data_IF_797719445350
#
_entry.id   IF_797719445350
#
_cell.length_a   1.000
_cell.length_b   1.000
_cell.length_c   1.000
_cell.angle_alpha   90.00
_cell.angle_beta   90.00
_cell.angle_gamma   90.00
#
_symmetry.space_group_name_H-M   'P 1'
#
loop_
_entity.id
_entity.type
_entity.pdbx_description
1 polymer ?
#
# COMPACT_ATOMS: atom_id res chain seq x y z
N UNK A 1 -16.98 -16.64 16.97
CA UNK A 1 -16.43 -16.21 16.75
C UNK A 1 -15.32 -15.84 15.54
N UNK A 2 -15.67 -16.32 14.42
CA UNK A 2 -14.74 -16.38 13.01
C UNK A 2 -14.96 -14.99 12.42
N UNK A 3 -16.33 -14.49 12.50
CA UNK A 3 -16.86 -13.32 11.53
C UNK A 3 -16.37 -11.58 11.34
N UNK A 4 -15.54 -11.75 12.62
CA UNK A 4 -15.02 -10.55 12.86
C UNK A 4 -13.99 -10.18 12.75
N UNK A 5 -12.82 -11.47 12.81
CA UNK A 5 -11.99 -10.92 12.41
C UNK A 5 -11.75 -11.47 10.80
N UNK A 6 -12.69 -11.58 10.12
CA UNK A 6 -12.77 -11.56 8.60
C UNK A 6 -13.22 -9.82 7.71
N UNK A 7 -13.77 -9.07 8.72
CA UNK A 7 -14.24 -8.23 8.41
C UNK A 7 -13.29 -6.90 8.14
N UNK A 8 -12.56 -7.49 9.66
CA UNK A 8 -11.01 -6.48 10.50
C UNK A 8 -10.30 -6.45 9.08
N UNK A 9 -9.96 -7.44 8.48
CA UNK A 9 -8.78 -7.61 7.41
C UNK A 9 -9.38 -7.45 6.31
N UNK A 10 -10.53 -7.33 5.83
CA UNK A 10 -11.17 -6.44 4.73
C UNK A 10 -10.94 -5.01 4.83
N UNK A 11 -11.18 -4.51 6.23
CA UNK A 11 -10.89 -3.02 6.40
C UNK A 11 -9.64 -2.66 6.17
N UNK A 12 -8.92 -3.29 6.78
CA UNK A 12 -7.25 -2.77 6.71
C UNK A 12 -7.08 -2.55 5.64
N UNK A 13 -7.39 -3.35 4.72
CA UNK A 13 -6.71 -3.98 3.35
C UNK A 13 -7.78 -3.22 2.03
N UNK A 14 -9.12 -3.24 2.01
CA UNK A 14 -9.74 -2.52 1.15
C UNK A 14 -9.95 -1.27 0.80
N UNK A 15 -8.83 -0.69 1.89
CA UNK A 15 -8.24 0.99 1.62
C UNK A 15 -7.91 1.45 0.86
N UNK A 16 -7.35 0.62 -0.35
CA UNK A 16 -6.38 0.72 -1.14
C UNK A 16 -7.03 1.28 -2.21
N UNK A 17 -8.59 0.96 -2.93
CA UNK A 17 -8.92 1.57 -3.93
C UNK A 17 -10.37 2.40 -3.51
N UNK A 18 -10.62 2.65 -2.21
CA UNK A 18 -11.48 3.49 -1.96
C UNK A 18 -10.96 4.56 -0.82
N UNK A 19 -10.65 5.79 -0.74
CA UNK A 19 -10.31 6.48 0.34
C UNK A 19 -11.30 7.06 1.52
N UNK A 20 -11.94 5.72 2.26
CA UNK A 20 -13.05 5.83 3.36
C UNK A 20 -12.36 6.62 4.29
N UNK A 21 -11.05 6.89 4.12
CA UNK A 21 -10.33 7.88 4.99
C UNK A 21 -10.84 9.04 4.55
N UNK A 22 -11.02 9.54 3.09
CA UNK A 22 -11.07 11.24 3.15
C UNK A 22 -12.99 11.30 3.09
N UNK A 23 -13.88 10.06 3.50
CA UNK A 23 -15.29 10.22 3.39
C UNK A 23 -15.61 10.41 4.81
N UNK A 24 -15.00 9.10 5.68
CA UNK A 24 -15.19 9.17 7.26
C UNK A 24 -14.48 10.25 7.58
N UNK A 25 -13.60 10.79 7.56
CA UNK A 25 -12.42 11.67 8.23
C UNK A 25 -13.75 13.01 8.24
N UNK A 26 -13.92 13.92 7.64
CA UNK A 26 -14.72 15.41 7.64
C UNK A 26 -16.25 14.60 8.72
N UNK A 27 -16.85 13.55 8.29
CA UNK A 27 -17.83 13.10 9.23
C UNK A 27 -17.74 12.73 10.66
N UNK A 28 -16.71 12.51 10.85
CA UNK A 28 -16.03 12.65 12.29
C UNK A 28 -15.56 14.20 12.93
N UNK A 29 -15.31 15.14 12.51
CA UNK A 29 -14.86 16.49 12.07
C UNK A 29 -16.73 16.89 12.50
N UNK A 30 -17.43 16.83 11.56
CA UNK A 30 -18.06 17.37 11.74
C UNK A 30 -19.67 17.23 12.84
N UNK A 31 -19.55 15.98 12.64
CA UNK A 31 -20.31 15.74 14.02
C UNK A 31 -19.95 16.03 15.31
N UNK A 32 -18.73 16.07 15.95
CA UNK A 32 -18.10 16.87 16.67
C UNK A 32 -17.86 18.48 16.72
N UNK A 33 -18.35 18.98 15.86
CA UNK A 33 -18.49 19.69 15.41
C UNK A 33 -16.75 20.87 15.51
N UNK A 34 -15.92 20.17 14.76
CA UNK A 34 -15.06 20.39 14.43
C UNK A 34 -14.63 20.80 12.84
N UNK A 35 -14.07 22.14 12.61
CA UNK A 35 -14.07 22.80 11.53
C UNK A 35 -12.90 21.94 10.96
N UNK A 36 -13.95 21.94 9.74
CA UNK A 36 -13.01 21.09 8.34
C UNK A 36 -11.92 21.64 7.74
N UNK A 37 -11.91 23.23 7.69
CA UNK A 37 -11.27 24.33 6.79
C UNK A 37 -9.80 23.73 7.13
N UNK A 38 -9.34 23.31 8.11
CA UNK A 38 -7.81 23.37 8.38
C UNK A 38 -7.21 22.03 7.50
N UNK A 39 -6.02 22.07 7.55
CA UNK A 39 -5.05 20.83 7.13
C UNK A 39 -5.71 19.39 8.15
N UNK A 40 -5.46 18.28 7.17
CA UNK A 40 -5.43 17.07 7.55
C UNK A 40 -5.17 16.96 9.30
N UNK A 41 -4.01 17.43 9.20
CA UNK A 41 -2.91 17.24 10.97
C UNK A 41 -4.17 18.03 11.74
N UNK A 42 -4.31 19.06 12.20
CA UNK A 42 -5.68 19.71 12.51
C UNK A 42 -6.45 19.39 12.73
N UNK A 43 -6.91 18.44 12.42
CA UNK A 43 -8.63 18.03 11.91
C UNK A 43 -7.94 17.01 13.60
N UNK A 44 -7.06 15.57 12.88
CA UNK A 44 -6.59 15.17 13.98
C UNK A 44 -6.24 15.45 15.22
N UNK A 45 -5.52 16.40 15.68
CA UNK A 45 -5.15 17.15 16.61
C UNK A 45 -6.69 17.52 17.14
N UNK A 46 -7.47 18.37 16.53
CA UNK A 46 -8.59 18.71 17.05
C UNK A 46 -9.52 17.08 17.53
N UNK A 47 -9.81 16.55 16.89
CA UNK A 47 -10.70 15.03 17.52
C UNK A 47 -9.98 14.91 18.96
N UNK A 48 -8.51 15.01 19.04
CA UNK A 48 -8.34 14.54 20.20
C UNK A 48 -8.39 15.20 21.57
N UNK A 49 -8.69 16.21 20.93
CA UNK A 49 -9.27 17.05 22.39
C UNK A 49 -10.50 17.34 23.13
N UNK A 50 -11.53 16.79 21.57
CA UNK A 50 -12.73 16.45 22.70
C UNK A 50 -12.56 15.71 23.72
N UNK A 51 -13.25 15.96 24.89
CA UNK A 51 -13.28 14.94 26.62
C UNK A 51 -15.01 13.97 25.84
N UNK A 52 -15.10 13.07 26.67
CA UNK A 52 -16.08 12.84 26.79
C UNK A 52 -17.29 13.49 27.62
N UNK A 53 -18.43 12.55 27.97
CA UNK A 53 -19.45 13.28 28.61
C UNK A 53 -19.10 12.78 29.77
N UNK A 54 -19.62 13.57 31.19
CA UNK A 54 -19.61 12.89 32.35
C UNK A 54 -20.84 11.85 32.83
N UNK A 55 -22.07 12.12 32.38
CA UNK A 55 -23.20 11.65 31.93
C UNK A 55 -23.29 10.53 31.68
N UNK A 56 -21.95 9.78 30.67
CA UNK A 56 -22.07 9.03 29.48
C UNK A 56 -22.75 8.83 28.59
N UNK A 57 -23.46 9.93 28.40
CA UNK A 57 -24.15 10.24 27.05
C UNK A 57 -23.56 10.66 26.01
N UNK A 58 -23.59 10.03 24.74
CA UNK A 58 -22.55 9.95 23.97
C UNK A 58 -22.75 11.76 22.84
N UNK A 59 -24.20 12.56 22.93
CA UNK A 59 -24.29 13.51 22.45
C UNK A 59 -25.24 14.29 23.43
N UNK A 60 -24.36 15.69 23.26
CA UNK A 60 -24.98 17.09 23.92
C UNK A 60 -25.69 17.54 22.95
N UNK A 61 -26.98 18.02 23.36
CA UNK A 61 -28.05 18.58 22.22
C UNK A 61 -27.24 20.48 22.64
N UNK A 62 -27.42 21.04 21.90
CA UNK A 62 -27.52 22.61 21.61
C UNK A 62 -28.77 22.99 21.57
N UNK A 63 -28.43 24.29 22.29
CA UNK A 63 -29.79 25.00 22.30
C UNK A 63 -30.42 25.68 21.16
N UNK A 64 -30.07 25.45 19.96
CA UNK A 64 -30.57 25.59 18.40
C UNK A 64 -30.46 23.81 17.74
N UNK A 65 -30.63 23.17 18.44
CA UNK A 65 -31.27 21.65 18.46
C UNK A 65 -30.31 20.85 17.34
N UNK A 66 -29.02 21.20 17.55
CA UNK A 66 -27.93 20.80 17.16
C UNK A 66 -27.48 19.77 17.57
N UNK A 67 -27.21 18.51 17.53
CA UNK A 67 -26.34 17.40 18.18
C UNK A 67 -24.96 17.33 18.16
N UNK A 68 -23.70 17.32 19.12
CA UNK A 68 -22.78 17.43 19.25
C UNK A 68 -22.36 16.13 19.74
N UNK A 69 -21.57 14.69 18.99
CA UNK A 69 -20.83 13.88 19.47
C UNK A 69 -19.74 14.14 20.51
N UNK A 70 -19.59 13.32 21.82
CA UNK A 70 -18.23 13.40 22.82
C UNK A 70 -17.95 12.04 22.51
N UNK A 71 -17.08 11.31 21.86
CA UNK A 71 -16.72 9.99 21.56
C UNK A 71 -15.43 10.26 22.85
N UNK A 72 -15.30 9.16 23.53
CA UNK A 72 -14.90 8.89 24.83
C UNK A 72 -13.30 7.66 24.06
N UNK A 73 -12.56 8.52 23.52
CA UNK A 73 -11.22 8.05 22.91
C UNK A 73 -10.36 7.09 23.23
N UNK A 74 -10.33 7.37 24.73
CA UNK A 74 -9.87 6.57 25.86
C UNK A 74 -10.19 5.88 26.31
N UNK A 75 -11.55 4.84 25.99
CA UNK A 75 -12.01 4.42 26.23
C UNK A 75 -11.60 2.70 25.62
N UNK A 76 -12.88 2.01 25.50
CA UNK A 76 -13.09 0.90 24.64
C UNK A 76 -13.84 1.17 23.46
N UNK A 77 -13.36 0.72 22.55
CA UNK A 77 -13.69 1.29 21.21
C UNK A 77 -15.24 0.34 21.17
N UNK A 78 -15.41 -0.55 21.36
CA UNK A 78 -16.74 -1.42 21.26
C UNK A 78 -17.41 -0.88 23.41
N UNK A 79 -17.52 0.30 23.79
CA UNK A 79 -18.19 0.95 24.76
C UNK A 79 -19.25 1.52 24.44
N UNK A 80 -20.51 1.60 24.89
CA UNK A 80 -21.57 2.05 24.15
C UNK A 80 -21.77 3.66 23.91
N UNK A 81 -20.67 4.52 24.25
CA UNK A 81 -20.75 5.82 24.08
C UNK A 81 -20.14 5.70 22.57
N UNK A 82 -18.96 4.93 22.20
CA UNK A 82 -17.82 5.02 20.82
C UNK A 82 -18.86 4.14 19.63
N UNK A 83 -19.38 2.86 20.51
CA UNK A 83 -20.07 1.92 19.33
C UNK A 83 -21.19 2.91 18.74
N UNK A 84 -22.14 3.91 19.94
CA UNK A 84 -22.67 4.80 18.76
C UNK A 84 -22.27 5.90 17.92
N UNK A 85 -21.21 6.27 18.39
CA UNK A 85 -20.70 7.48 17.32
C UNK A 85 -20.51 6.66 15.99
N UNK A 86 -19.72 5.71 16.16
CA UNK A 86 -19.38 4.95 15.12
C UNK A 86 -20.35 4.45 14.11
N UNK A 87 -21.11 3.93 14.68
CA UNK A 87 -23.10 3.62 14.13
C UNK A 87 -23.03 5.03 13.14
N UNK A 88 -23.31 6.46 14.09
CA UNK A 88 -23.98 7.07 13.38
C UNK A 88 -22.60 7.68 12.08
N UNK A 89 -21.67 8.03 12.55
CA UNK A 89 -20.83 8.47 11.49
C UNK A 89 -21.16 7.34 10.16
N UNK A 90 -20.88 5.90 10.50
CA UNK A 90 -21.43 4.84 8.67
C UNK A 90 -22.53 5.24 8.60
N UNK A 91 -23.86 5.87 9.47
CA UNK A 91 -25.07 5.91 8.95
C UNK A 91 -25.04 6.91 8.12
N UNK A 92 -24.24 8.15 8.45
CA UNK A 92 -24.10 9.32 7.48
C UNK A 92 -23.04 9.45 6.22
N UNK A 93 -22.37 8.58 6.46
CA UNK A 93 -21.41 8.00 5.30
C UNK A 93 -22.21 7.27 3.85
N UNK A 94 -22.92 6.33 4.28
CA UNK A 94 -23.65 5.65 4.20
C UNK A 94 -25.29 5.99 3.10
N UNK A 95 -25.93 7.08 4.11
CA UNK A 95 -26.81 7.97 3.64
C UNK A 95 -26.41 9.41 2.81
N UNK A 96 -25.22 9.36 2.83
CA UNK A 96 -24.57 10.59 2.08
C UNK A 96 -24.28 10.09 0.23
N UNK A 97 -23.61 8.69 0.72
CA UNK A 97 -23.15 8.23 -0.56
C UNK A 97 -24.53 7.48 -1.50
N UNK A 98 -25.67 7.43 -0.33
CA UNK A 98 -27.08 6.91 -1.20
C UNK A 98 -27.63 8.49 -2.22
N UNK A 99 -27.70 9.32 -1.15
CA UNK A 99 -28.03 10.21 -2.11
C UNK A 99 -27.14 10.99 -3.09
N UNK A 100 -25.89 11.20 -2.85
CA UNK A 100 -24.66 10.82 -4.06
C UNK A 100 -25.03 10.57 -5.04
N UNK A 101 -25.24 8.78 -5.32
CA UNK A 101 -25.62 7.80 -6.37
C UNK A 101 -27.14 8.20 -7.03
N UNK A 102 -27.94 8.81 -6.07
CA UNK A 102 -29.53 9.41 -6.34
C UNK A 102 -29.52 10.12 -7.44
N UNK A 103 -28.45 11.37 -7.20
CA UNK A 103 -28.35 13.19 -7.58
C UNK A 103 -27.61 12.92 -8.82
N UNK A 104 -26.09 12.29 -8.85
CA UNK A 104 -25.39 12.78 -9.78
C UNK A 104 -24.80 11.36 -10.40
N UNK A 105 -25.45 9.95 -10.16
CA UNK A 105 -24.74 9.10 -11.09
C UNK A 105 -23.31 8.58 -10.32
N UNK A 106 -22.78 9.57 -9.84
CA UNK A 106 -21.45 9.31 -9.21
C UNK A 106 -21.91 7.93 -8.22
N UNK A 107 -20.42 7.33 -7.84
CA UNK A 107 -20.12 6.31 -7.50
C UNK A 107 -18.85 6.45 -6.50
N UNK A 108 -18.75 7.18 -5.50
CA UNK A 108 -17.04 6.99 -4.63
C UNK A 108 -17.07 6.08 -3.69
N UNK A 109 -18.59 5.26 -3.81
CA UNK A 109 -17.64 3.67 -3.16
C UNK A 109 -18.25 2.82 -3.93
N UNK A 110 -17.56 1.65 -4.32
CA UNK A 110 -18.35 0.61 -5.11
C UNK A 110 -19.32 0.20 -4.78
N UNK A 111 -19.98 -0.03 -5.66
CA UNK A 111 -21.15 -1.22 -5.54
C UNK A 111 -20.99 -2.29 -4.55
N UNK A 112 -20.09 -3.46 -4.68
CA UNK A 112 -19.73 -4.32 -3.70
C UNK A 112 -19.30 -4.03 -2.23
N UNK A 113 -18.66 -2.80 -2.29
CA UNK A 113 -18.59 -2.44 -0.86
C UNK A 113 -20.00 -1.12 -0.12
N UNK A 114 -20.63 -1.19 -1.07
CA UNK A 114 -21.92 -0.24 -1.01
C UNK A 114 -22.82 -0.69 -0.17
N UNK A 115 -22.61 -1.56 1.30
CA UNK A 115 -23.29 -2.02 2.67
C UNK A 115 -22.83 -1.54 3.63
N UNK A 116 -24.08 -0.84 4.37
CA UNK A 116 -23.51 -0.47 5.73
C UNK A 116 -23.19 -1.11 6.76
N UNK A 117 -23.10 -2.26 6.63
CA UNK A 117 -21.97 -3.33 7.56
C UNK A 117 -20.93 -3.05 7.62
N UNK A 118 -20.34 -2.63 5.69
CA UNK A 118 -19.08 -2.86 5.84
C UNK A 118 -18.32 -1.19 6.34
N UNK A 119 -19.52 -0.59 5.69
CA UNK A 119 -19.21 1.07 6.16
C UNK A 119 -18.81 1.04 7.61
N UNK A 120 -19.72 0.38 8.63
CA UNK A 120 -19.60 0.29 9.76
C UNK A 120 -18.20 -0.11 10.21
N UNK A 121 -17.55 -0.71 9.67
CA UNK A 121 -15.76 -1.48 9.71
C UNK A 121 -15.34 -0.75 9.73
N UNK A 122 -15.24 -0.15 8.24
CA UNK A 122 -14.42 1.30 7.97
C UNK A 122 -14.63 2.07 9.01
N UNK A 123 -15.69 2.40 9.34
CA UNK A 123 -15.41 3.69 10.31
C UNK A 123 -14.96 3.49 11.83
N UNK A 124 -15.53 1.92 12.36
CA UNK A 124 -14.70 1.06 13.39
C UNK A 124 -13.42 1.03 12.97
N UNK A 125 -12.40 0.69 12.21
CA UNK A 125 -11.37 0.84 11.68
C UNK A 125 -10.69 1.92 11.71
N UNK A 126 -11.28 2.77 11.42
CA UNK A 126 -11.03 4.30 11.40
C UNK A 126 -10.63 5.11 12.87
N UNK A 127 -11.63 4.62 13.71
CA UNK A 127 -12.00 5.26 14.95
C UNK A 127 -10.74 4.48 16.14
N UNK A 128 -10.85 3.35 15.65
CA UNK A 128 -9.81 2.20 16.32
C UNK A 128 -7.84 3.04 15.81
N UNK A 129 -7.56 3.72 14.82
CA UNK A 129 -6.69 4.52 14.57
C UNK A 129 -6.62 5.61 14.98
N UNK A 130 -7.44 6.16 15.23
CA UNK A 130 -7.58 7.89 16.03
C UNK A 130 -7.53 7.25 17.87
N UNK A 131 -7.91 6.41 18.27
CA UNK A 131 -8.17 5.81 19.84
C UNK A 131 -6.71 5.71 20.10
N UNK A 132 -5.86 4.70 19.05
CA UNK A 132 -4.65 4.36 19.25
C UNK A 132 -3.54 5.80 19.00
N UNK A 133 -4.14 6.63 18.44
CA UNK A 133 -2.75 8.41 17.85
C UNK A 133 -3.13 8.82 19.43
N UNK A 134 -4.57 8.89 20.12
CA UNK A 134 -4.89 9.51 20.92
C UNK A 134 -4.34 8.94 22.14
N UNK A 135 -4.35 7.68 22.29
CA UNK A 135 -3.34 6.63 23.10
C UNK A 135 -1.80 7.23 23.43
N UNK A 136 -1.27 7.26 22.20
CA UNK A 136 0.37 7.99 22.19
C UNK A 136 0.30 9.19 22.65
N UNK A 137 -0.57 9.82 22.04
CA UNK A 137 -0.25 12.09 22.13
C UNK A 137 -0.59 12.17 23.71
N UNK A 138 -1.30 11.03 24.61
CA UNK A 138 -1.50 10.91 26.33
C UNK A 138 -0.47 10.81 27.00
N UNK A 139 0.40 10.55 26.53
CA UNK A 139 2.02 9.95 27.26
C UNK A 139 2.75 10.95 26.76
N UNK A 140 4.14 11.78 27.21
CA UNK A 140 4.74 12.85 27.25
C UNK A 140 5.93 11.48 26.23
N UNK A 141 6.11 10.72 26.62
CA UNK A 141 7.11 9.60 25.78
C UNK A 141 6.21 9.75 24.34
N UNK A 142 5.07 9.01 23.99
CA UNK A 142 4.29 9.31 22.70
C UNK A 142 4.32 10.57 22.19
N UNK A 143 4.21 11.86 23.01
CA UNK A 143 4.45 13.04 22.11
C UNK A 143 5.32 13.50 21.76
N UNK A 144 6.45 12.90 22.40
CA UNK A 144 7.67 13.27 21.61
C UNK A 144 8.22 11.99 20.24
N UNK A 145 7.65 11.00 20.48
CA UNK A 145 7.61 10.37 19.40
C UNK A 145 6.74 10.49 18.38
N UNK A 146 5.69 11.06 18.09
CA UNK A 146 4.74 11.70 17.29
C UNK A 146 5.32 12.78 16.40
N UNK A 147 6.03 13.72 17.72
CA UNK A 147 6.79 15.16 16.95
C UNK A 147 7.45 14.94 16.86
N UNK A 148 8.85 13.88 16.68
CA UNK A 148 9.92 13.51 15.78
C UNK A 148 9.52 12.74 14.82
N UNK A 149 8.00 11.36 14.81
CA UNK A 149 7.54 11.48 13.40
C UNK A 149 7.15 12.31 12.42
N UNK A 150 6.79 13.59 13.14
CA UNK A 150 6.45 14.73 12.76
C UNK A 150 7.84 15.41 11.47
N UNK A 151 8.20 15.49 12.58
CA UNK A 151 10.12 16.21 12.11
C UNK A 151 10.34 15.29 11.06
N UNK A 152 10.71 14.09 11.38
CA UNK A 152 10.66 12.68 9.97
C UNK A 152 10.16 12.80 8.91
N UNK A 153 8.58 13.15 9.02
CA UNK A 153 7.79 13.47 7.98
C UNK A 153 8.19 14.28 6.93
N UNK A 154 9.34 15.14 6.73
CA UNK A 154 9.70 15.98 5.86
C UNK A 154 10.90 15.46 5.69
N UNK A 155 11.39 14.20 5.59
CA UNK A 155 12.90 13.38 5.18
C UNK A 155 12.22 12.58 4.36
N UNK A 156 12.96 12.05 2.82
CA UNK A 156 12.61 11.29 2.00
C UNK A 156 11.84 10.21 1.94
N UNK A 157 11.90 9.30 3.42
CA UNK A 157 11.49 7.92 3.85
C UNK A 157 10.16 7.49 3.98
N UNK A 158 9.20 8.91 4.33
CA UNK A 158 7.98 8.81 4.25
C UNK A 158 6.92 8.46 3.19
N UNK A 159 7.74 8.40 1.34
CA UNK A 159 7.00 8.53 -0.28
C UNK A 159 7.35 6.75 0.02
N UNK A 160 8.38 6.39 1.32
CA UNK A 160 8.52 4.74 0.56
C UNK A 160 7.29 3.95 0.78
N UNK A 161 6.58 4.59 2.38
CA UNK A 161 5.62 3.63 2.72
C UNK A 161 4.24 4.22 1.87
N UNK A 162 3.85 5.44 0.87
CA UNK A 162 3.07 5.26 0.57
C UNK A 162 3.37 4.64 -0.54
N UNK A 163 4.30 4.33 -1.81
CA UNK A 163 4.53 3.54 -3.07
C UNK A 163 4.39 2.26 -2.33
N UNK A 164 4.38 1.62 -1.36
CA UNK A 164 4.56 -0.05 -0.75
C UNK A 164 2.86 -0.50 -0.40
N UNK A 165 1.96 0.46 0.12
CA UNK A 165 0.78 1.16 0.00
C UNK A 165 -0.10 0.79 -1.47
N UNK A 166 0.25 1.89 -2.26
CA UNK A 166 0.01 2.27 -3.69
C UNK A 166 -0.01 0.16 -4.23
N UNK A 167 0.81 -0.10 -4.45
CA UNK A 167 1.85 -1.46 -4.57
C UNK A 167 0.96 -2.28 -4.60
N UNK A 168 0.53 -2.49 -2.84
CA UNK A 168 -0.41 -3.46 -2.62
C UNK A 168 -1.69 -3.58 -3.32
N UNK A 169 -2.17 -2.35 -3.03
CA UNK A 169 -3.99 -2.21 -3.69
C UNK A 169 -3.72 -2.02 -5.15
N UNK A 170 -3.02 -2.07 -6.25
CA UNK A 170 -3.22 -2.19 -7.41
C UNK A 170 -2.78 -3.92 -7.79
N UNK A 171 -1.84 -4.25 -6.61
CA UNK A 171 -1.65 -6.23 -7.11
C UNK A 171 -3.23 -6.59 -6.57
N UNK A 172 -4.26 -5.84 -5.79
CA UNK A 172 -5.54 -6.92 -5.07
C UNK A 172 -6.31 -6.16 -6.47
N UNK A 173 -6.70 -5.05 -6.80
CA UNK A 173 -7.27 -4.94 -7.59
C UNK A 173 -7.34 -5.52 -9.24
N UNK A 174 -6.27 -5.66 -9.41
CA UNK A 174 -5.75 -6.72 -10.58
C UNK A 174 -6.04 -8.14 -10.04
N UNK A 175 -6.00 -8.30 -9.05
CA UNK A 175 -6.31 -9.74 -9.28
C UNK A 175 -7.82 -10.14 -8.97
N UNK A 176 -8.46 -8.81 -8.49
CA UNK A 176 -9.82 -8.71 -8.73
C UNK A 176 -10.50 -8.89 -10.10
N UNK A 177 -10.11 -7.93 -11.02
CA UNK A 177 -10.05 -7.62 -12.12
C UNK A 177 -9.75 -8.76 -13.32
N UNK A 178 -9.07 -9.39 -13.08
CA UNK A 178 -8.45 -10.67 -13.41
C UNK A 178 -9.26 -11.85 -13.39
N UNK A 179 -10.02 -11.95 -12.14
CA UNK A 179 -11.28 -12.82 -11.68
C UNK A 179 -12.47 -12.69 -12.89
N UNK A 180 -13.05 -10.72 -12.63
CA UNK A 180 -13.83 -10.60 -13.26
C UNK A 180 -13.93 -10.81 -15.06
N UNK A 181 -12.83 -10.26 -15.74
CA UNK A 181 -12.79 -10.49 -17.26
C UNK A 181 -12.57 -11.93 -17.70
N UNK A 182 -12.72 -13.15 -16.95
CA UNK A 182 -13.02 -14.26 -17.90
C UNK A 182 -11.75 -14.66 -18.79
N UNK A 183 -10.63 -14.36 -18.58
CA UNK A 183 -9.56 -14.89 -19.40
C UNK A 183 -9.11 -16.10 -19.31
N UNK A 184 -10.02 -16.89 -19.66
CA UNK A 184 -9.38 -18.35 -20.34
C UNK A 184 -8.48 -19.64 -19.11
N UNK A 185 -9.14 -20.27 -18.70
CA UNK A 185 -8.76 -21.58 -18.32
C UNK A 185 -7.55 -21.69 -16.86
N UNK A 186 -7.13 -20.64 -16.32
CA UNK A 186 -6.48 -20.39 -15.38
C UNK A 186 -6.90 -20.22 -13.92
N UNK A 187 -7.62 -21.70 -13.89
CA UNK A 187 -8.05 -22.36 -12.38
C UNK A 187 -9.33 -21.39 -11.64
N UNK A 188 -9.95 -22.33 -12.23
CA UNK A 188 -11.54 -22.42 -10.97
C UNK A 188 -11.15 -22.85 -9.64
N UNK A 189 -10.14 -22.88 -8.87
CA UNK A 189 -10.18 -23.70 -7.85
C UNK A 189 -11.25 -22.95 -6.91
N UNK A 190 -12.05 -23.62 -6.58
CA UNK A 190 -13.40 -23.62 -5.60
C UNK A 190 -12.69 -23.10 -3.88
N UNK A 191 -11.57 -23.72 -3.90
CA UNK A 191 -10.88 -23.42 -2.29
C UNK A 191 -10.42 -22.49 -1.85
N UNK A 192 -10.17 -21.47 -2.56
CA UNK A 192 -9.61 -20.05 -2.00
C UNK A 192 -10.38 -18.80 -2.15
N UNK A 193 -11.45 -18.90 -0.95
CA UNK A 193 -12.12 -17.97 0.02
C UNK A 193 -11.50 -16.81 -0.10
N UNK A 194 -10.35 -16.62 0.18
CA UNK A 194 -9.42 -15.53 0.20
C UNK A 194 -9.08 -14.98 -0.71
N UNK A 195 -8.76 -13.93 -1.22
CA UNK A 195 -7.88 -12.94 -1.81
C UNK A 195 -6.46 -13.30 -1.10
N UNK A 196 -5.79 -14.41 -1.51
CA UNK A 196 -4.67 -14.75 -1.57
C UNK A 196 -3.58 -13.50 -1.26
N UNK A 197 -3.24 -12.37 -0.68
CA UNK A 197 -2.86 -11.62 -0.92
C UNK A 197 -1.04 -11.95 -0.99
N UNK A 198 -0.52 -11.64 -2.30
CA UNK A 198 0.66 -11.59 -2.85
C UNK A 198 1.22 -10.38 -2.06
N UNK A 199 2.31 -10.93 -0.79
CA UNK A 199 3.32 -9.92 -0.25
C UNK A 199 4.10 -9.39 -1.22
N UNK A 200 4.17 -7.72 -1.71
CA UNK A 200 5.02 -6.50 -2.14
C UNK A 200 5.79 -6.45 -1.42
N UNK A 201 5.82 -6.06 -0.18
CA UNK A 201 7.18 -6.15 0.90
C UNK A 201 8.69 -7.06 0.55
N UNK A 202 8.30 -8.00 0.00
CA UNK A 202 9.41 -8.74 -0.77
C UNK A 202 9.54 -8.41 -1.53
N UNK A 203 10.23 -6.89 -2.16
CA UNK A 203 10.56 -6.44 -3.05
C UNK A 203 12.36 -6.12 -2.35
N UNK A 204 13.18 -5.76 -3.55
CA UNK A 204 14.46 -5.59 -3.56
C UNK A 204 15.22 -5.05 -2.11
N UNK A 205 15.97 -5.05 -2.04
CA UNK A 205 16.40 -4.51 -0.99
C UNK A 205 17.41 -3.17 -1.28
N UNK A 206 17.21 -2.10 -1.16
CA UNK A 206 17.35 -0.87 -1.29
C UNK A 206 19.12 -0.45 -0.16
N UNK A 207 19.92 -0.58 -0.22
CA UNK A 207 21.02 -0.49 0.44
C UNK A 207 21.84 0.89 -0.17
N UNK A 208 22.60 1.61 0.64
CA UNK A 208 23.81 3.06 0.02
C UNK A 208 24.81 2.57 -0.70
N UNK A 209 25.08 2.65 -1.99
CA UNK A 209 26.11 2.36 -2.60
C UNK A 209 27.63 2.78 -1.90
N UNK A 210 28.38 1.78 -1.39
CA UNK A 210 29.40 2.64 -0.94
C UNK A 210 30.65 1.87 -2.30
N UNK A 211 31.00 3.27 -3.22
CA UNK A 211 31.92 2.77 -3.97
C UNK A 211 33.29 2.13 -3.86
N UNK A 212 34.14 1.64 -2.42
CA UNK A 212 34.92 0.84 -2.00
C UNK A 212 34.54 -0.46 -2.05
N UNK A 213 33.36 -0.88 -2.20
CA UNK A 213 32.96 -2.21 -1.62
C UNK A 213 32.09 -2.94 -2.72
N UNK A 214 31.84 -2.42 -3.85
CA UNK A 214 30.92 -2.54 -5.34
C UNK A 214 31.58 -3.45 -6.61
N UNK A 215 31.49 -4.63 -7.01
CA UNK A 215 31.92 -4.97 -8.21
C UNK A 215 31.65 -3.80 -9.79
N UNK A 216 33.03 -4.13 -10.33
CA UNK A 216 33.54 -3.12 -11.63
C UNK A 216 31.84 -3.36 -12.45
N UNK A 217 31.34 -4.24 -12.66
CA UNK A 217 29.97 -4.40 -13.31
C UNK A 217 28.80 -3.50 -12.89
N UNK A 218 28.60 -3.27 -11.07
CA UNK A 218 28.18 -2.90 -10.06
C UNK A 218 28.30 -1.21 -10.64
N UNK A 219 29.67 -0.92 -10.65
CA UNK A 219 29.97 0.65 -11.03
C UNK A 219 29.14 0.79 -12.72
N UNK A 220 29.59 0.14 -13.37
CA UNK A 220 29.04 0.25 -14.86
C UNK A 220 27.99 0.69 -15.11
N UNK A 221 26.71 -0.39 -14.55
CA UNK A 221 25.34 -0.10 -14.16
C UNK A 221 24.94 1.13 -14.06
N UNK A 222 25.58 1.70 -13.10
CA UNK A 222 25.37 3.01 -12.41
C UNK A 222 25.73 4.42 -13.05
N UNK A 223 26.85 4.03 -14.12
CA UNK A 223 27.04 4.96 -15.07
C UNK A 223 26.22 5.14 -16.22
N UNK A 224 25.86 3.75 -16.57
CA UNK A 224 24.63 3.86 -17.65
C UNK A 224 23.31 3.94 -17.18
N UNK A 225 22.91 4.12 -16.34
CA UNK A 225 21.42 4.68 -15.77
C UNK A 225 21.89 5.85 -15.23
N UNK A 226 23.35 6.99 -15.29
CA UNK A 226 23.51 8.11 -15.27
C UNK A 226 22.98 8.24 -13.90
N UNK A 227 23.18 7.80 -12.97
CA UNK A 227 22.96 8.31 -11.09
C UNK A 227 23.88 8.56 -10.44
N UNK A 228 23.99 9.93 -9.91
CA UNK A 228 25.10 9.94 -9.00
C UNK A 228 25.19 9.57 -8.21
N UNK A 229 26.87 9.62 -7.24
CA UNK A 229 27.57 9.60 -6.23
C UNK A 229 26.39 8.75 -4.84
N UNK A 230 24.87 9.67 -4.72
CA UNK A 230 24.21 9.37 -3.37
C UNK A 230 23.36 8.16 -4.17
N UNK A 231 23.25 7.84 -5.40
CA UNK A 231 22.22 6.64 -5.46
C UNK A 231 22.60 5.32 -4.67
N UNK A 232 21.54 4.62 -4.15
CA UNK A 232 21.06 3.77 -3.95
C UNK A 232 21.17 2.28 -4.76
N UNK A 233 21.52 1.25 -4.51
CA UNK A 233 21.57 0.03 -5.03
C UNK A 233 20.08 -1.17 -4.78
N UNK A 234 19.74 -1.55 -5.72
CA UNK A 234 18.74 -2.78 -5.30
C UNK A 234 19.14 -3.87 -5.77
N UNK A 235 19.36 -4.29 -4.48
CA UNK A 235 19.54 -6.10 -4.52
C UNK A 235 18.59 -7.07 -4.29
N UNK A 236 18.28 -7.39 -5.73
CA UNK A 236 17.38 -8.43 -6.06
C UNK A 236 17.61 -9.88 -5.02
N UNK A 237 16.92 -11.07 -4.79
CA UNK A 237 16.76 -12.17 -4.15
C UNK A 237 16.70 -13.38 -4.96
N UNK A 238 17.74 -14.46 -4.90
CA UNK A 238 17.90 -15.23 -5.72
C UNK A 238 16.62 -15.84 -5.37
N UNK A 239 15.79 -16.26 -4.10
CA UNK A 239 14.87 -17.53 -4.45
C UNK A 239 13.71 -16.64 -5.01
N UNK A 240 13.86 -15.57 -5.54
CA UNK A 240 12.78 -14.97 -6.58
C UNK A 240 12.58 -15.69 -7.99
N UNK A 241 11.20 -16.34 -8.40
CA UNK A 241 11.14 -16.24 -10.01
C UNK A 241 11.36 -15.11 -10.74
N UNK A 242 11.43 -15.27 -11.77
CA UNK A 242 11.76 -14.61 -12.95
C UNK A 242 9.96 -13.76 -12.79
N UNK A 243 8.87 -14.62 -12.69
CA UNK A 243 7.63 -13.81 -13.35
C UNK A 243 7.63 -13.14 -12.00
N UNK A 244 7.40 -13.16 -10.68
CA UNK A 244 7.39 -12.85 -9.49
C UNK A 244 8.33 -11.60 -9.80
N UNK A 245 9.56 -11.22 -9.99
CA UNK A 245 10.26 -9.86 -10.53
C UNK A 245 9.66 -9.19 -11.37
N UNK A 246 8.93 -9.79 -12.06
CA UNK A 246 8.62 -8.44 -13.61
C UNK A 246 7.27 -8.41 -13.42
N UNK A 247 6.06 -8.87 -12.20
CA UNK A 247 5.32 -8.75 -11.87
C UNK A 247 5.41 -7.39 -10.43
N UNK A 248 6.28 -7.18 -10.13
CA UNK A 248 6.82 -6.56 -9.19
C UNK A 248 7.06 -5.26 -9.78
N UNK A 249 7.94 -5.36 -10.93
CA UNK A 249 8.30 -4.02 -11.89
C UNK A 249 6.90 -3.54 -12.39
N UNK A 250 5.91 -4.50 -12.86
CA UNK A 250 5.22 -4.24 -13.61
C UNK A 250 4.04 -3.23 -12.96
N UNK A 251 3.61 -3.77 -10.92
CA UNK A 251 2.90 -2.93 -10.24
C UNK A 251 3.97 -1.50 -10.23
N UNK A 252 5.12 -1.47 -10.22
CA UNK A 252 5.96 -0.36 -9.98
C UNK A 252 5.30 0.82 -10.69
N UNK A 253 5.30 -0.18 -12.60
CA UNK A 253 5.01 0.90 -13.49
C UNK A 253 3.89 1.81 -13.26
N UNK A 254 2.49 0.50 -12.39
CA UNK A 254 1.14 1.09 -12.51
C UNK A 254 1.51 2.12 -11.79
N UNK A 255 1.71 2.04 -10.66
CA UNK A 255 1.69 2.85 -9.53
C UNK A 255 2.22 4.33 -9.82
N UNK A 256 3.21 4.09 -10.90
CA UNK A 256 3.81 5.37 -11.19
C UNK A 256 2.64 6.15 -12.05
N UNK A 257 2.26 5.45 -13.23
CA UNK A 257 1.24 5.85 -14.19
C UNK A 257 0.02 6.97 -13.57
N UNK A 258 -0.49 6.00 -12.77
CA UNK A 258 -1.57 6.82 -11.63
C UNK A 258 -1.21 7.52 -10.86
N UNK A 259 -0.21 7.66 -10.30
CA UNK A 259 0.89 9.35 -9.80
C UNK A 259 0.36 10.81 -10.67
N UNK A 260 1.28 10.14 -12.25
CA UNK A 260 1.02 11.27 -13.23
C UNK A 260 -0.51 11.25 -13.55
N UNK A 261 -1.69 10.74 -13.47
CA UNK A 261 -3.01 10.84 -14.20
C UNK A 261 -3.77 11.39 -13.06
N UNK A 262 -3.31 12.06 -11.78
CA UNK A 262 -4.23 12.60 -10.65
C UNK A 262 -3.81 13.97 -11.17
N UNK A 263 -5.41 14.40 -11.27
CA UNK A 263 -5.60 15.88 -11.66
C UNK A 263 -5.51 16.79 -10.81
N UNK A 264 -4.37 17.57 -11.39
CA UNK A 264 -4.25 19.20 -9.97
C UNK A 264 -5.22 19.51 -9.77
N UNK A 265 -5.66 19.44 -9.12
CA UNK A 265 -7.00 20.22 -7.76
C UNK A 265 -7.49 21.48 -8.63
N UNK A 266 -8.46 21.85 -9.42
CA UNK A 266 -8.52 23.28 -10.26
C UNK A 266 -9.09 23.71 -8.58
N UNK A 267 -7.81 25.21 -8.05
CA UNK A 267 -8.37 25.78 -7.08
C UNK A 267 -9.82 26.50 -7.67
N UNK A 268 -10.60 26.08 -6.48
CA UNK A 268 -11.63 26.84 -6.53
C UNK A 268 -11.32 28.38 -5.97
N UNK A 269 -11.94 29.23 -7.08
CA UNK A 269 -11.25 30.74 -6.23
C UNK A 269 -11.52 31.28 -4.97
N UNK A 270 -10.86 31.19 -4.10
CA UNK A 270 -10.57 32.57 -3.14
C UNK A 270 -10.54 33.77 -3.73
N UNK A 271 -11.34 34.15 -3.77
CA UNK A 271 -10.70 35.77 -4.27
C UNK A 271 -10.00 36.70 -3.31
N UNK A 272 -8.95 36.23 -2.41
CA UNK A 272 -8.04 37.30 -2.06
C UNK A 272 -6.77 37.60 -2.83
N UNK A 273 -6.29 38.54 -2.96
CA UNK A 273 -5.60 39.39 -3.51
C UNK A 273 -3.83 39.26 -2.75
N UNK A 274 -3.15 37.99 -2.94
CA UNK A 274 -2.11 38.19 -2.54
C UNK A 274 -1.40 37.79 -3.71
N UNK A 275 0.38 38.71 -4.05
CA UNK A 275 0.82 38.41 -5.37
C UNK A 275 1.15 37.48 -5.60
N UNK A 276 0.89 36.87 -7.32
CA UNK A 276 1.41 35.46 -7.38
C UNK A 276 2.46 35.00 -7.05
N UNK A 277 2.55 33.86 -6.33
CA UNK A 277 3.69 33.16 -5.92
C UNK A 277 4.21 32.53 -7.30
N UNK A 278 5.47 32.38 -7.38
CA UNK A 278 5.61 32.32 -9.13
C UNK A 278 5.67 30.70 -8.70
N UNK A 279 4.68 29.65 -9.41
CA UNK A 279 4.46 28.52 -9.08
C UNK A 279 5.86 27.80 -10.09
N UNK A 280 6.14 27.46 -9.80
CA UNK A 280 7.69 26.46 -10.80
C UNK A 280 7.22 25.81 -11.20
N UNK A 281 6.92 25.39 -12.17
CA UNK A 281 6.22 24.01 -13.26
C UNK A 281 7.94 23.33 -13.64
N UNK A 282 7.83 22.46 -12.05
CA UNK A 282 8.58 21.65 -11.95
C UNK A 282 8.40 20.48 -13.14
N UNK A 283 8.84 20.39 -14.43
CA UNK A 283 9.20 19.63 -15.24
C UNK A 283 10.28 18.13 -14.44
N UNK A 284 9.65 17.80 -13.16
CA UNK A 284 10.56 17.11 -12.91
C UNK A 284 10.80 15.43 -13.59
N UNK A 285 11.42 15.38 -14.68
CA UNK A 285 11.38 14.02 -14.90
C UNK A 285 12.31 12.84 -13.40
N UNK A 286 11.05 12.19 -13.06
CA UNK A 286 11.33 11.42 -11.72
C UNK A 286 12.35 10.44 -12.61
N UNK A 287 13.95 10.86 -12.14
CA UNK A 287 14.72 10.35 -12.40
C UNK A 287 15.04 9.19 -10.56
N UNK A 288 14.67 7.75 -11.20
CA UNK A 288 14.82 6.60 -10.38
C UNK A 288 15.79 7.11 -9.62
N UNK A 289 16.16 7.31 -8.74
CA UNK A 289 17.46 7.07 -7.61
C UNK A 289 18.07 6.18 -6.82
N UNK A 290 17.95 4.96 -7.71
CA UNK A 290 17.70 3.45 -7.89
C UNK A 290 18.15 2.74 -9.44
N UNK A 291 19.07 2.11 -9.04
CA UNK A 291 19.75 1.20 -10.10
C UNK A 291 19.85 -0.64 -9.26
N UNK A 292 19.25 -1.22 -10.15
CA UNK A 292 19.99 -2.68 -9.58
C UNK A 292 20.93 -3.14 -10.30
N UNK A 293 21.96 -4.44 -9.31
CA UNK A 293 22.68 -4.83 -9.26
C UNK A 293 22.56 -5.93 -10.41
N UNK A 294 23.53 -6.11 -11.33
CA UNK A 294 23.79 -7.94 -11.88
C UNK A 294 23.28 -8.66 -10.99
N UNK A 295 22.72 -9.74 -11.89
CA UNK A 295 21.84 -11.04 -11.17
C UNK A 295 22.78 -11.88 -10.40
N UNK A 296 23.92 -12.10 -10.79
CA UNK A 296 24.96 -12.55 -10.29
C UNK A 296 25.49 -12.21 -9.11
N UNK A 297 24.78 -11.22 -8.30
CA UNK A 297 24.89 -10.48 -7.09
C UNK A 297 23.86 -9.95 -6.23
N UNK A 298 22.91 -10.91 -6.18
CA UNK A 298 21.52 -11.43 -5.82
C UNK A 298 21.92 -11.50 -4.29
N UNK A 299 21.09 -11.38 -3.30
CA UNK A 299 20.98 -11.97 -2.09
C UNK A 299 20.57 -13.22 -2.02
N UNK A 300 21.40 -14.46 -1.87
CA UNK A 300 21.03 -15.82 -1.89
C UNK A 300 20.42 -16.24 -0.42
N UNK A 301 20.42 -15.61 0.39
CA UNK A 301 19.60 -15.67 1.58
C UNK A 301 18.60 -16.11 1.44
N UNK A 302 17.52 -16.63 2.61
CA UNK A 302 16.57 -17.07 2.56
C UNK A 302 15.17 -16.43 2.84
N UNK A 303 13.84 -15.91 2.70
CA UNK A 303 13.40 -14.94 2.39
C UNK A 303 13.20 -14.86 4.12
N UNK A 304 12.35 -13.88 4.47
CA UNK A 304 11.77 -13.52 5.74
C UNK A 304 11.13 -14.45 6.69
N UNK A 305 11.05 -14.81 7.50
CA UNK A 305 10.63 -16.11 8.74
C UNK A 305 8.73 -15.98 9.09
N UNK A 306 8.91 -14.67 8.59
CA UNK A 306 7.01 -14.05 9.07
C UNK A 306 6.23 -13.85 7.52
N UNK A 307 6.84 -14.16 6.16
CA UNK A 307 5.99 -14.06 4.83
C UNK A 307 5.71 -15.14 4.56
N UNK A 308 3.96 -15.36 4.09
CA UNK A 308 3.25 -16.19 3.58
C UNK A 308 4.32 -16.39 2.28
N UNK A 309 4.86 -17.50 1.50
CA UNK A 309 5.40 -17.65 0.34
C UNK A 309 4.67 -18.54 -0.77
N UNK A 310 4.43 -18.11 -1.73
CA UNK A 310 3.73 -18.83 -2.93
C UNK A 310 5.18 -19.66 -3.78
N UNK A 311 4.37 -20.78 -4.12
CA UNK A 311 5.30 -21.69 -5.05
C UNK A 311 5.59 -21.22 -5.86
N UNK A 312 4.92 -20.53 -6.64
CA UNK A 312 4.95 -19.62 -8.02
C UNK A 312 6.06 -18.19 -8.10
N UNK A 313 6.01 -17.72 -6.84
CA UNK A 313 7.13 -16.52 -6.42
C UNK A 313 8.79 -17.36 -6.49
N UNK A 314 8.68 -18.46 -6.17
CA UNK A 314 9.92 -18.97 -5.83
C UNK A 314 10.54 -19.41 -7.17
N UNK A 315 12.31 -19.47 -7.53
CA UNK A 315 12.98 -20.52 -7.73
C UNK A 315 12.89 -21.52 -7.89
N UNK A 316 13.08 -22.23 -8.94
CA UNK A 316 12.69 -24.00 -8.64
C UNK A 316 13.99 -24.16 -8.46
N UNK A 317 14.93 -23.80 -8.48
CA UNK A 317 16.51 -24.86 -8.06
C UNK A 317 16.80 -23.83 -6.73
N UNK A 318 16.70 -22.57 -6.47
CA UNK A 318 17.04 -21.96 -4.63
C UNK A 318 16.08 -23.00 -3.83
N UNK A 319 15.12 -23.20 -4.78
CA UNK A 319 13.55 -23.87 -3.89
C UNK A 319 13.97 -25.61 -3.58
N UNK A 320 15.09 -26.12 -5.05
CA UNK A 320 15.39 -27.29 -4.58
C UNK A 320 16.51 -27.78 -3.60
N UNK A 321 17.78 -26.21 -3.51
CA UNK A 321 18.60 -26.53 -2.50
C UNK A 321 17.50 -26.31 -0.87
N UNK A 322 16.86 -25.74 -0.41
CA UNK A 322 16.02 -25.41 -0.17
C UNK A 322 14.96 -25.81 0.60
N UNK A 323 14.67 -27.29 0.59
CA UNK A 323 13.28 -27.81 0.53
C UNK A 323 12.77 -27.72 1.97
N UNK A 324 13.58 -27.60 2.73
CA UNK A 324 12.80 -27.30 4.42
C UNK A 324 11.89 -25.95 4.50
N UNK A 325 11.92 -25.04 3.21
CA UNK A 325 11.38 -24.34 2.96
C UNK A 325 9.81 -23.92 3.24
N UNK A 326 9.01 -23.19 4.25
CA UNK A 326 7.41 -23.83 4.26
C UNK A 326 6.92 -22.81 2.71
N UNK A 327 6.93 -23.42 1.34
CA UNK A 327 5.59 -22.69 0.10
C UNK A 327 4.27 -23.23 0.36
N UNK A 328 3.89 -22.17 -0.44
CA UNK A 328 2.35 -22.60 -0.40
C UNK A 328 2.12 -22.52 -1.57
N UNK A 329 0.76 -23.67 -2.45
CA UNK A 329 -0.04 -23.72 -3.35
C UNK A 329 -0.64 -22.46 -4.15
N UNK A 330 -0.71 -22.25 -4.81
CA UNK A 330 -1.62 -21.13 -5.75
C UNK A 330 -1.06 -20.28 -6.59
N UNK A 331 -2.06 -19.00 -6.83
CA UNK A 331 -1.27 -18.16 -7.63
C UNK A 331 -1.11 -18.51 -8.63
N UNK A 332 -1.92 -19.69 -9.66
CA UNK A 332 -1.01 -20.07 -10.73
C UNK A 332 -0.85 -19.28 -11.71
N UNK A 333 -2.03 -18.34 -11.74
CA UNK A 333 -1.51 -17.21 -12.68
C UNK A 333 -0.24 -16.02 -12.94
N UNK A 334 0.65 -16.07 -11.84
CA UNK A 334 1.85 -15.37 -11.91
C UNK A 334 2.66 -16.72 -12.87
N UNK A 335 2.44 -17.61 -12.81
CA UNK A 335 3.23 -18.78 -14.14
C UNK A 335 3.13 -18.21 -15.13
N UNK A 336 4.51 -17.68 -16.12
CA UNK A 336 4.86 -17.34 -17.13
C UNK A 336 4.10 -16.08 -17.21
N UNK A 337 3.97 -14.96 -16.04
CA UNK A 337 3.99 -13.52 -16.49
C UNK A 337 4.38 -13.04 -16.74
N UNK A 338 5.78 -13.25 -16.89
CA UNK A 338 6.91 -12.44 -17.51
C UNK A 338 6.86 -12.28 -18.91
N UNK A 339 6.70 -13.61 -19.31
CA UNK A 339 5.98 -14.05 -21.27
C UNK A 339 5.13 -13.38 -21.80
N UNK A 340 3.78 -12.86 -20.54
CA UNK A 340 2.71 -12.13 -21.45
C UNK A 340 2.97 -10.62 -21.45
N UNK A 341 4.01 -10.08 -20.58
CA UNK A 341 4.61 -8.87 -20.53
C UNK A 341 5.07 -8.33 -21.74
N UNK A 342 4.21 -7.13 -22.62
CA UNK A 342 3.79 -6.13 -24.09
C UNK A 342 4.91 -5.26 -23.96
N UNK A 343 5.77 -4.38 -24.74
CA UNK A 343 6.44 -3.12 -25.14
C UNK A 343 5.35 -2.65 -23.89
N UNK A 344 6.32 -1.76 -23.48
CA UNK A 344 5.52 -0.20 -22.95
C UNK A 344 4.94 -1.32 -21.22
N UNK A 345 4.62 -2.19 -20.91
CA UNK A 345 4.22 -3.07 -19.91
C UNK A 345 5.52 -2.97 -18.14
N UNK A 346 6.33 -2.28 -19.10
CA UNK A 346 7.36 -2.28 -17.95
C UNK A 346 8.62 -1.21 -18.51
N UNK A 347 9.55 -0.42 -17.62
CA UNK A 347 10.29 0.58 -18.03
C UNK A 347 11.44 -0.24 -18.86
N UNK A 348 12.04 0.36 -19.69
CA UNK A 348 13.19 -0.42 -20.59
C UNK A 348 14.45 -0.79 -19.89
N UNK A 349 14.85 0.02 -18.35
CA UNK A 349 16.07 -0.77 -17.58
C UNK A 349 15.44 -2.02 -16.48
N UNK A 350 13.77 -1.90 -16.50
CA UNK A 350 13.62 -3.39 -15.62
C UNK A 350 13.45 -4.57 -17.23
N UNK A 351 13.45 -4.18 -18.05
CA UNK A 351 12.89 -4.97 -19.39
C UNK A 351 14.22 -5.45 -19.86
N UNK A 352 15.40 -5.00 -19.22
CA UNK A 352 17.09 -5.10 -19.78
C UNK A 352 17.06 -6.35 -18.03
N UNK A 353 16.63 -6.22 -17.53
CA UNK A 353 17.08 -6.38 -15.86
C UNK A 353 16.67 -7.84 -16.14
N UNK A 354 15.54 -7.78 -16.32
CA UNK A 354 14.43 -8.96 -16.45
C UNK A 354 15.12 -10.10 -17.47
N UNK A 355 15.50 -9.17 -18.61
CA UNK A 355 16.42 -10.51 -19.53
C UNK A 355 17.21 -11.00 -19.19
N UNK A 356 18.36 -10.65 -18.48
CA UNK A 356 19.38 -10.83 -17.60
C UNK A 356 19.59 -11.78 -16.72
N UNK A 357 18.38 -11.31 -15.91
CA UNK A 357 17.95 -12.27 -15.09
C UNK A 357 17.54 -14.01 -15.46
N UNK A 358 16.44 -14.03 -16.52
CA UNK A 358 16.19 -14.93 -16.85
C UNK A 358 17.08 -15.77 -17.63
N UNK A 359 18.11 -15.31 -18.17
CA UNK A 359 19.57 -15.74 -18.99
C UNK A 359 20.49 -16.38 -17.63
N UNK A 360 20.64 -15.21 -16.71
CA UNK A 360 21.09 -15.78 -15.00
C UNK A 360 20.56 -17.19 -14.58
N UNK A 361 19.21 -16.99 -14.82
CA UNK A 361 18.42 -17.94 -14.02
C UNK A 361 18.27 -19.46 -15.31
N UNK A 362 18.31 -19.30 -16.53
CA UNK A 362 18.78 -20.59 -17.44
C UNK A 362 20.23 -21.14 -17.23
N UNK A 363 21.06 -20.14 -17.14
CA UNK A 363 22.42 -21.10 -17.68
C UNK A 363 23.02 -21.64 -16.30
N UNK A 364 22.62 -21.00 -15.01
CA UNK A 364 23.02 -22.43 -14.19
C UNK A 364 22.38 -23.37 -14.11
N UNK A 365 21.50 -23.61 -14.81
CA UNK A 365 20.60 -24.90 -15.05
C UNK A 365 21.30 -26.37 -16.20
N UNK A 366 21.79 -24.99 -17.38
CA UNK A 366 23.07 -25.98 -17.79
C UNK A 366 24.49 -26.26 -17.37
N UNK A 367 24.94 -25.66 -16.68
CA UNK A 367 26.24 -25.97 -15.91
C UNK A 367 25.98 -26.88 -14.70
N UNK A 368 24.74 -27.41 -14.44
CA UNK A 368 24.77 -28.23 -13.34
C UNK A 368 24.12 -30.36 -14.19
N UNK A 369 24.46 -29.69 -15.75
CA UNK A 369 23.70 -30.99 -16.23
C UNK A 369 24.95 -32.04 -16.95
N UNK A 370 26.23 -31.61 -16.96
CA UNK A 370 27.40 -31.52 -17.16
C UNK A 370 28.31 -33.02 -16.89
N UNK A 371 28.65 -33.30 -15.07
CA UNK A 371 29.15 -33.49 -14.24
C UNK A 371 29.18 -35.03 -13.87
N UNK A 372 28.33 -35.54 -15.13
CA UNK A 372 28.35 -37.49 -14.98
C UNK A 372 28.32 -37.78 -16.32
N UNK A 373 29.45 -37.78 -16.86
CA UNK A 373 30.10 -38.95 -18.05
C UNK A 373 31.42 -38.37 -17.75
N UNK A 374 32.47 -39.91 -16.89
CA UNK A 374 33.60 -40.12 -17.23
C UNK A 374 34.22 -40.89 -15.88
N UNK A 375 33.64 -42.01 -15.57
CA UNK A 375 34.08 -42.96 -14.80
C UNK A 375 33.61 -44.30 -15.10
N UNK A 376 34.18 -45.01 -15.68
CA UNK A 376 34.82 -46.21 -16.20
C UNK A 376 36.21 -46.47 -16.56
#
# INVERSE_FOLDING_TARGET
MYQHSVLAIVCQYSLGTINFESILQPLFCQLCRIDCDGKKQNRVAALTTIRPLDNKQAVKETNEGVQIWHPHWLGNVDDEVNARFIREVAECAFNNEKSQREQTKMNSIPNTSFTLPIILECAKTYFRSMHKRVKELHSDQGTRKFEARLEHSWHPHVKKDSQKCWQSSLAQEWVVNAKEKGGSELSANKVLKRPLLIDTDLGSDIITCNENEVSEDTLQRRKDALIGQSANKVVGHAWRSVNYVAFLCWLSLCAMKLQQDTPDEPNQGSMDQGPPRKRCRITKKIHKRVFDITPKHMNRGPPLSKTTIFKPMVDERWYKENVDMPVIEGIDWLKGFYLHLNEGDLFEADAIYLKELDEYLKTEISGQSSDEEFAD
#
